data_IF_295615200012
#
_entry.id   IF_295615200012
#
_cell.length_a   1.000
_cell.length_b   1.000
_cell.length_c   1.000
_cell.angle_alpha   90.00
_cell.angle_beta   90.00
_cell.angle_gamma   90.00
#
_symmetry.space_group_name_H-M   'P 1'
#
loop_
_entity.id
_entity.type
_entity.pdbx_description
1 polymer ?
#
# COMPACT_ATOMS: atom_id res chain seq x y z
N UNK A 1 -11.85 2.99 0.79
CA UNK A 1 -10.90 1.66 1.49
C UNK A 1 -10.78 0.60 -0.22
N UNK A 2 -10.16 0.49 -0.22
CA UNK A 2 -9.19 -0.45 -1.24
C UNK A 2 -8.57 -1.50 -1.17
N UNK A 3 -9.33 -2.56 -1.33
CA UNK A 3 -8.93 -4.13 -1.17
C UNK A 3 -8.30 -4.72 -2.31
N UNK A 4 -7.33 -5.73 -2.60
CA UNK A 4 -7.13 -6.53 -3.56
C UNK A 4 -6.72 -8.26 -2.63
N UNK A 5 -7.74 -9.23 -3.11
CA UNK A 5 -7.25 -10.38 -3.06
C UNK A 5 -6.10 -10.77 -3.34
N UNK A 6 -5.82 -11.82 -2.84
CA UNK A 6 -3.95 -11.82 -2.35
C UNK A 6 -4.31 -13.61 -2.87
N UNK A 7 -3.06 -14.55 -2.79
CA UNK A 7 -3.18 -16.12 -2.63
C UNK A 7 -3.56 -16.38 -1.09
N UNK A 8 -3.97 -17.50 -1.10
CA UNK A 8 -4.34 -18.20 0.04
C UNK A 8 -5.17 -17.49 1.08
N UNK A 9 -6.04 -16.80 0.72
CA UNK A 9 -7.07 -16.30 1.68
C UNK A 9 -6.25 -15.16 2.22
N UNK A 10 -5.44 -14.24 1.98
CA UNK A 10 -4.63 -13.26 2.35
C UNK A 10 -5.50 -12.05 1.32
N UNK A 11 -5.65 -10.79 2.59
CA UNK A 11 -5.92 -9.89 1.61
C UNK A 11 -5.28 -8.86 2.22
N UNK A 12 -5.14 -7.68 0.89
CA UNK A 12 -4.27 -6.36 1.21
C UNK A 12 -5.09 -5.72 0.76
N UNK A 13 -5.34 -4.55 1.79
CA UNK A 13 -6.25 -3.31 1.49
C UNK A 13 -5.00 -2.35 2.09
N UNK A 14 -5.83 -0.75 1.69
CA UNK A 14 -5.05 0.49 1.51
C UNK A 14 -6.22 1.23 1.85
N UNK A 15 -6.37 2.33 3.40
CA UNK A 15 -7.12 3.09 3.78
C UNK A 15 -6.54 4.66 3.82
N UNK A 16 -7.21 5.65 4.22
CA UNK A 16 -6.94 6.95 3.85
C UNK A 16 -6.79 7.33 5.12
N UNK A 17 -5.73 7.86 6.25
CA UNK A 17 -6.20 8.49 7.30
C UNK A 17 -5.42 9.92 7.15
N UNK A 18 -6.14 10.65 6.76
CA UNK A 18 -6.01 12.25 6.63
C UNK A 18 -4.61 12.36 5.18
N UNK A 19 -3.51 12.82 5.50
CA UNK A 19 -2.11 13.29 5.02
C UNK A 19 -1.86 11.95 4.82
N UNK A 20 -1.99 10.70 5.64
CA UNK A 20 -1.84 9.19 5.64
C UNK A 20 -2.31 8.19 4.74
N UNK A 21 -1.65 7.16 4.76
CA UNK A 21 -2.18 5.65 3.97
C UNK A 21 -1.98 5.11 5.36
N UNK A 22 -2.88 4.20 5.92
CA UNK A 22 -2.72 2.66 6.19
C UNK A 22 -3.01 1.77 5.79
N UNK A 23 -1.84 0.70 5.46
CA UNK A 23 -1.58 -0.51 4.37
C UNK A 23 -2.20 -1.62 5.32
N UNK A 24 -2.90 -2.39 5.36
CA UNK A 24 -3.37 -4.05 5.94
C UNK A 24 -3.48 -4.74 5.69
N UNK A 25 -2.65 -5.89 5.88
CA UNK A 25 -2.96 -7.64 5.34
C UNK A 25 -3.83 -8.43 6.53
N UNK A 26 -5.18 -8.86 5.29
CA UNK A 26 -5.55 -9.74 6.98
C UNK A 26 -5.69 -11.08 5.98
N UNK A 27 -5.51 -11.84 6.41
CA UNK A 27 -5.50 -13.11 6.48
C UNK A 27 -7.34 -14.03 6.91
N UNK A 28 -8.08 -14.61 6.49
CA UNK A 28 -9.51 -15.08 6.73
C UNK A 28 -10.22 -14.29 7.54
N UNK A 29 -10.11 -13.36 7.01
CA UNK A 29 -10.67 -11.65 8.18
C UNK A 29 -9.53 -11.31 8.88
N UNK A 30 -8.92 -11.82 9.58
CA UNK A 30 -7.96 -11.47 10.93
C UNK A 30 -6.72 -10.80 10.11
N UNK A 31 -6.84 -9.66 11.01
CA UNK A 31 -5.47 -8.38 11.19
C UNK A 31 -4.73 -8.96 11.59
N UNK A 32 -3.41 -8.97 10.04
CA UNK A 32 -1.78 -9.76 10.89
C UNK A 32 -1.28 -8.66 10.99
N UNK A 33 -0.82 -8.02 9.97
CA UNK A 33 -0.18 -6.59 10.44
C UNK A 33 -1.00 -5.25 9.34
N UNK A 34 -0.59 -4.09 10.20
CA UNK A 34 -0.39 -2.76 9.30
C UNK A 34 0.52 -1.77 9.71
N UNK A 35 0.62 -0.85 8.89
CA UNK A 35 1.16 0.21 8.46
C UNK A 35 0.80 1.45 8.00
N UNK A 36 1.82 2.47 9.01
CA UNK A 36 1.11 3.57 8.45
C UNK A 36 1.98 4.51 8.04
N UNK A 37 1.95 5.08 6.91
CA UNK A 37 2.83 6.08 6.12
C UNK A 37 2.12 7.31 5.95
N UNK A 38 3.24 7.64 5.05
CA UNK A 38 2.89 9.59 4.57
C UNK A 38 2.59 9.21 3.14
N UNK A 39 1.35 9.38 2.70
CA UNK A 39 0.88 9.77 1.19
C UNK A 39 2.08 10.10 0.15
N UNK A 40 2.62 11.22 0.24
CA UNK A 40 3.26 11.50 -0.70
C UNK A 40 4.85 10.79 -0.53
N UNK A 41 5.08 10.19 0.90
CA UNK A 41 6.60 9.36 0.67
C UNK A 41 6.14 8.26 0.11
N UNK A 42 4.94 7.89 0.33
CA UNK A 42 4.80 6.17 -0.59
C UNK A 42 4.80 6.62 -2.09
N UNK A 43 3.93 7.99 -2.29
CA UNK A 43 3.69 8.10 -4.16
C UNK A 43 5.27 8.07 -4.52
N UNK A 44 6.50 8.79 -4.07
CA UNK A 44 7.84 9.03 -4.13
C UNK A 44 8.56 7.86 -4.57
N UNK A 45 8.23 7.25 -3.74
CA UNK A 45 8.83 5.72 -3.58
C UNK A 45 8.02 4.66 -4.40
N UNK A 46 6.84 5.10 -5.44
CA UNK A 46 6.24 4.13 -6.02
C UNK A 46 7.37 4.64 -7.46
N UNK A 47 7.04 6.00 -7.70
CA UNK A 47 7.62 6.45 -8.72
C UNK A 47 9.21 6.51 -8.63
N UNK A 48 10.04 6.38 -7.97
CA UNK A 48 11.02 6.67 -7.95
C UNK A 48 11.85 4.91 -8.42
N UNK A 49 12.55 4.79 -9.97
CA UNK A 49 13.01 3.71 -10.03
C UNK A 49 13.97 3.09 -10.14
N UNK A 50 14.55 3.73 -8.97
CA UNK A 50 15.69 3.17 -8.46
C UNK A 50 15.18 2.56 -6.92
N UNK A 51 14.13 2.79 -6.48
CA UNK A 51 13.54 2.26 -4.94
C UNK A 51 12.97 0.78 -5.47
N UNK A 52 13.70 -0.27 -5.29
CA UNK A 52 13.32 -1.44 -5.58
C UNK A 52 12.05 -2.29 -3.99
N UNK A 53 12.07 -1.45 -2.73
CA UNK A 53 11.53 -1.43 -1.84
C UNK A 53 10.78 -0.51 -1.30
N UNK A 54 9.58 -0.40 -1.21
CA UNK A 54 8.69 0.60 -0.39
C UNK A 54 8.75 0.57 0.76
N UNK A 55 8.73 -0.57 1.51
CA UNK A 55 8.83 -0.38 2.66
C UNK A 55 9.43 -1.70 3.38
N UNK A 56 9.85 -1.82 4.65
CA UNK A 56 10.82 -2.76 5.24
C UNK A 56 9.94 -3.22 6.51
N UNK A 57 10.58 -4.50 7.26
CA UNK A 57 9.74 -4.59 8.20
C UNK A 57 8.63 -5.67 8.55
N UNK A 58 8.07 -5.47 9.25
CA UNK A 58 6.36 -7.01 9.26
C UNK A 58 6.11 -7.05 8.23
N UNK A 59 5.17 -6.07 7.52
CA UNK A 59 4.40 -5.85 6.15
C UNK A 59 5.89 -5.15 5.31
N UNK A 60 6.50 -5.43 3.95
CA UNK A 60 7.32 -5.26 2.94
C UNK A 60 6.70 -5.03 1.76
N UNK A 61 6.71 -4.44 0.96
CA UNK A 61 6.74 -3.86 -0.29
C UNK A 61 7.63 -4.16 -1.31
N UNK A 62 7.63 -4.57 -2.48
CA UNK A 62 9.03 -4.61 -3.44
C UNK A 62 8.46 -4.18 -4.84
N UNK A 63 8.93 -3.81 -5.75
CA UNK A 63 8.99 -3.87 -6.96
C UNK A 63 9.27 -4.84 -7.88
N UNK A 64 8.96 -5.35 -8.76
CA UNK A 64 9.32 -6.47 -9.51
C UNK A 64 8.88 -6.16 -10.48
N UNK A 65 9.56 -5.07 -11.59
CA UNK A 65 9.29 -5.20 -12.81
C UNK A 65 7.81 -4.31 -12.92
N UNK A 66 6.78 -4.88 -13.60
CA UNK A 66 4.86 -4.37 -13.31
C UNK A 66 4.31 -4.58 -11.87
N UNK A 67 5.37 -5.77 -10.96
CA UNK A 67 4.28 -6.11 -10.20
C UNK A 67 4.79 -5.74 -8.94
N UNK A 68 4.01 -5.33 -7.67
CA UNK A 68 4.79 -5.00 -6.62
C UNK A 68 3.98 -6.44 -5.49
N UNK A 69 5.58 -7.00 -5.53
CA UNK A 69 4.92 -8.24 -4.35
C UNK A 69 4.67 -7.67 -2.96
N UNK A 70 4.35 -8.41 -2.21
CA UNK A 70 3.99 -8.21 -0.71
C UNK A 70 4.25 -9.35 0.28
N UNK A 71 5.32 -9.23 1.46
CA UNK A 71 5.81 -9.55 2.38
C UNK A 71 4.87 -9.47 3.35
N UNK A 72 4.45 -10.43 4.53
CA UNK A 72 3.85 -10.48 5.39
C UNK A 72 4.88 -11.42 6.73
N UNK A 73 5.17 -11.24 7.83
CA UNK A 73 6.47 -11.41 8.23
C UNK A 73 7.51 -12.49 7.76
N UNK A 74 8.00 -11.79 6.90
CA UNK A 74 8.73 -12.74 6.08
C UNK A 74 8.65 -13.94 5.01
N UNK A 75 7.15 -13.61 4.73
CA UNK A 75 6.15 -14.83 3.86
C UNK A 75 5.75 -14.18 2.78
N UNK A 76 6.24 -14.45 1.50
CA UNK A 76 5.44 -14.11 0.20
C UNK A 76 4.05 -14.40 0.41
N UNK A 77 3.26 -13.26 0.12
CA UNK A 77 1.78 -13.22 0.35
C UNK A 77 1.12 -13.14 -0.98
N UNK A 78 1.26 -12.60 -2.33
CA UNK A 78 0.95 -12.42 -3.22
C UNK A 78 1.21 -10.97 -4.13
N UNK A 79 1.10 -10.69 -5.00
CA UNK A 79 1.15 -9.49 -5.67
C UNK A 79 0.04 -8.82 -6.21
N UNK A 80 0.44 -7.64 -6.52
CA UNK A 80 -0.47 -6.54 -7.41
C UNK A 80 0.56 -5.97 -8.01
N UNK A 81 -0.66 -4.94 -9.19
CA UNK A 81 -0.16 -4.29 -9.89
C UNK A 81 0.48 -3.25 -9.64
N UNK A 82 1.89 -2.75 -9.73
CA UNK A 82 2.62 -1.30 -9.61
C UNK A 82 1.08 0.02 -10.15
N UNK A 83 1.06 0.03 -11.59
CA UNK A 83 -0.18 0.68 -11.68
C UNK A 83 -1.13 1.08 -10.82
N UNK A 84 -1.83 -0.31 -10.50
CA UNK A 84 -3.14 -0.27 -9.81
C UNK A 84 -2.95 0.69 -8.53
N UNK A 85 -1.60 0.33 -7.95
CA UNK A 85 -1.26 0.46 -6.40
C UNK A 85 -0.69 2.33 -6.37
N UNK A 86 -0.59 2.55 -7.48
CA UNK A 86 -0.19 4.13 -7.98
C UNK A 86 -1.32 4.86 -7.96
N UNK A 87 -2.40 4.12 -8.76
CA UNK A 87 -3.61 4.70 -9.29
C UNK A 87 -4.50 5.13 -8.17
N UNK A 88 -4.84 3.92 -7.20
CA UNK A 88 -5.17 4.20 -5.84
C UNK A 88 -4.60 5.33 -4.94
N UNK A 89 -3.46 5.37 -4.68
CA UNK A 89 -2.47 6.14 -4.23
C UNK A 89 -2.47 7.98 -4.43
N UNK A 90 -2.72 7.95 -5.64
CA UNK A 90 -3.03 9.01 -6.43
C UNK A 90 -4.79 9.88 -6.33
N UNK A 91 -5.85 8.91 -6.21
CA UNK A 91 -7.07 8.84 -5.52
C UNK A 91 -6.49 9.48 -4.44
N UNK A 92 -6.44 8.89 -3.50
CA UNK A 92 -6.16 9.18 -1.35
C UNK A 92 -5.64 10.11 -1.97
N UNK A 93 -4.17 10.59 -2.42
CA UNK A 93 -3.85 11.94 -2.36
C UNK A 93 -5.35 12.92 -2.88
N UNK A 94 -5.39 13.04 -4.12
CA UNK A 94 -6.68 13.55 -4.20
C UNK A 94 -7.71 14.10 -3.08
N UNK A 95 -8.27 13.03 -2.89
CA UNK A 95 -9.07 13.24 -1.51
C UNK A 95 -8.77 13.78 -0.43
N UNK A 96 -7.76 13.95 -0.26
CA UNK A 96 -6.53 14.53 0.93
C UNK A 96 -6.33 16.16 0.98
N UNK A 97 -6.59 16.68 -0.24
CA UNK A 97 -6.60 18.04 -0.25
C UNK A 97 -7.97 18.39 -0.73
N UNK A 98 -9.18 17.77 -0.82
CA UNK A 98 -10.68 18.10 -0.50
C UNK A 98 -10.39 18.39 0.70
N UNK A 99 -10.48 17.53 1.92
CA UNK A 99 -10.88 17.26 3.01
C UNK A 99 -9.79 18.54 4.38
N UNK A 100 -9.34 19.42 3.69
CA UNK A 100 -8.54 20.25 4.38
C UNK A 100 -9.74 21.77 4.25
N UNK A 101 -10.11 22.00 5.23
CA UNK A 101 -10.99 23.46 5.58
C UNK A 101 -9.67 24.30 5.05
N UNK A 102 -9.89 25.48 4.41
CA UNK A 102 -9.53 26.36 4.05
C UNK A 102 -9.11 27.49 5.01
N UNK A 103 -7.92 27.62 5.42
CA UNK A 103 -7.70 28.71 6.34
C UNK A 103 -7.19 29.87 6.14
#
# INVERSE_FOLDING_TARGET
MKNWELSSGYIFSIEQAGRRIILCVYKDDNLLVCRREYLLQVKRSIEDPDVSRLFAGRLKLFKFGPDLHIESQGQYIGTISVDEFEEEVDVLIFASKETQPEI
#
